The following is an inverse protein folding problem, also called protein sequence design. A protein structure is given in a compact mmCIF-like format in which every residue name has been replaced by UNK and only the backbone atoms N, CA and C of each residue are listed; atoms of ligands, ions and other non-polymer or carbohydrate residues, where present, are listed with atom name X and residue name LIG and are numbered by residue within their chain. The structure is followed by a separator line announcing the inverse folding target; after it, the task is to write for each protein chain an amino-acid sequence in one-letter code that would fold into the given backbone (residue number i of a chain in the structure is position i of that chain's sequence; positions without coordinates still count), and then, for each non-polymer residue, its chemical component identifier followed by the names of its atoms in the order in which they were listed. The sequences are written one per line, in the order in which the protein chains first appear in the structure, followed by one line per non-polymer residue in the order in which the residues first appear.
data_IF_522977081897
#
_entry.id   IF_522977081897
#
_cell.length_a   1.000
_cell.length_b   1.000
_cell.length_c   1.000
_cell.angle_alpha   90.00
_cell.angle_beta   90.00
_cell.angle_gamma   90.00
#
_symmetry.space_group_name_H-M   'P 1'
#
loop_
_entity.id
_entity.type
_entity.pdbx_description
1 polymer ?
#
# COMPACT_ATOMS: atom_id res chain seq x y z
N UNK A 1 -0.64 87.26 -29.42
CA UNK A 1 0.18 86.88 -28.42
C UNK A 1 -0.03 85.83 -27.69
N UNK A 2 0.93 84.67 -27.81
CA UNK A 2 0.65 83.56 -27.18
C UNK A 2 2.36 83.47 -26.63
N UNK A 3 2.47 82.91 -25.47
CA UNK A 3 3.45 82.72 -25.01
C UNK A 3 3.81 81.42 -24.84
N UNK A 4 4.39 80.91 -25.32
CA UNK A 4 5.09 79.06 -24.59
C UNK A 4 5.97 79.31 -23.79
N UNK A 5 5.62 78.97 -22.23
CA UNK A 5 6.65 78.41 -21.03
C UNK A 5 7.08 77.12 -21.37
N UNK A 6 8.13 77.10 -21.95
CA UNK A 6 9.24 75.95 -22.23
C UNK A 6 9.86 75.69 -21.03
N UNK A 7 9.24 74.76 -20.17
CA UNK A 7 10.11 74.06 -19.17
C UNK A 7 11.06 73.04 -19.37
N UNK A 8 12.24 73.62 -19.07
CA UNK A 8 13.83 72.39 -20.04
C UNK A 8 13.90 72.29 -18.55
N UNK A 9 13.80 70.84 -18.70
CA UNK A 9 13.75 69.57 -17.55
C UNK A 9 15.62 69.66 -17.75
N UNK A 10 16.77 69.83 -17.31
CA UNK A 10 18.46 69.32 -17.70
C UNK A 10 18.67 68.29 -17.60
N UNK A 11 19.70 67.76 -18.22
CA UNK A 11 20.12 66.43 -18.82
C UNK A 11 20.19 65.52 -17.38
N UNK A 12 20.50 66.04 -16.24
CA UNK A 12 21.20 66.15 -14.73
C UNK A 12 19.57 65.37 -13.92
N UNK A 13 18.60 66.16 -14.16
CA UNK A 13 17.79 65.82 -12.96
C UNK A 13 16.45 64.42 -14.39
N UNK A 14 16.50 64.33 -15.30
CA UNK A 14 16.40 63.08 -15.93
C UNK A 14 16.88 62.06 -15.92
N UNK A 15 18.27 61.88 -15.48
CA UNK A 15 18.64 60.84 -15.47
C UNK A 15 18.54 60.64 -13.78
N UNK A 16 18.29 61.14 -12.60
CA UNK A 16 17.84 61.28 -11.77
C UNK A 16 16.33 60.10 -11.31
N UNK A 17 15.67 60.89 -12.13
CA UNK A 17 14.48 60.35 -12.59
C UNK A 17 13.91 58.83 -12.88
N UNK A 18 15.15 59.00 -13.86
CA UNK A 18 15.05 57.58 -14.66
C UNK A 18 15.90 56.32 -13.27
N UNK A 19 16.62 56.76 -12.76
CA UNK A 19 17.73 55.82 -11.99
C UNK A 19 16.11 55.82 -10.81
N UNK A 20 15.70 56.77 -10.24
CA UNK A 20 14.62 56.35 -9.01
C UNK A 20 13.38 55.69 -9.67
N UNK A 21 12.99 55.54 -10.96
CA UNK A 21 12.03 54.89 -11.85
C UNK A 21 12.61 53.54 -12.04
N UNK A 22 13.75 53.42 -12.71
CA UNK A 22 14.59 51.38 -12.70
C UNK A 22 14.34 51.24 -11.41
N UNK A 23 14.69 52.04 -10.25
CA UNK A 23 15.07 51.25 -8.72
C UNK A 23 13.58 50.97 -8.43
N UNK A 24 12.71 52.12 -8.33
CA UNK A 24 11.29 51.12 -8.40
C UNK A 24 10.66 50.25 -8.85
N UNK A 25 10.74 50.35 -10.36
CA UNK A 25 10.58 49.16 -11.14
C UNK A 25 11.33 47.71 -10.47
N UNK A 26 12.44 47.69 -10.80
CA UNK A 26 13.41 46.34 -10.00
C UNK A 26 13.03 46.23 -8.49
N UNK A 27 12.61 46.68 -7.49
CA UNK A 27 11.84 46.74 -6.26
C UNK A 27 9.92 45.69 -6.45
N UNK A 28 9.49 46.46 -7.46
CA UNK A 28 8.50 45.93 -7.34
C UNK A 28 8.42 44.81 -8.02
N UNK A 29 9.52 43.99 -8.91
CA UNK A 29 9.42 42.87 -9.63
C UNK A 29 10.39 41.62 -8.57
N UNK A 30 11.20 41.94 -7.48
CA UNK A 30 11.49 41.58 -6.44
C UNK A 30 10.22 40.89 -5.10
N UNK A 31 9.38 42.07 -5.25
CA UNK A 31 8.26 41.39 -4.34
C UNK A 31 7.19 40.58 -4.75
N UNK A 32 7.12 40.52 -6.26
CA UNK A 32 6.44 39.05 -6.85
C UNK A 32 7.41 37.94 -6.34
N UNK A 33 8.36 37.87 -6.12
CA UNK A 33 9.08 36.62 -5.60
C UNK A 33 8.03 36.27 -4.12
N UNK A 34 7.27 35.03 -4.64
CA UNK A 34 6.05 34.55 -3.52
C UNK A 34 6.49 34.91 -2.30
N UNK A 35 5.95 34.86 -1.42
CA UNK A 35 6.31 34.29 0.17
C UNK A 35 5.80 32.95 0.46
N UNK A 36 6.59 32.09 -0.38
CA UNK A 36 6.48 30.39 -0.69
C UNK A 36 6.27 30.19 1.17
N UNK A 37 5.25 30.47 1.56
CA UNK A 37 4.67 29.53 3.14
C UNK A 37 5.35 28.17 2.77
N UNK A 38 5.92 27.65 4.13
CA UNK A 38 7.11 27.31 4.03
C UNK A 38 6.71 25.69 3.33
N UNK A 39 6.42 25.45 2.82
CA UNK A 39 6.07 24.11 1.79
C UNK A 39 5.80 22.86 3.25
N UNK A 40 4.46 22.94 3.22
CA UNK A 40 4.29 21.76 4.36
C UNK A 40 4.75 20.68 3.93
N UNK A 41 5.30 19.69 5.39
CA UNK A 41 6.35 19.19 5.74
C UNK A 41 5.22 17.78 5.03
N UNK A 42 5.27 16.73 3.89
CA UNK A 42 4.09 16.16 3.98
C UNK A 42 4.31 14.77 4.95
N UNK A 43 2.66 14.34 4.94
CA UNK A 43 3.21 13.43 6.43
C UNK A 43 2.38 12.02 5.74
N UNK A 44 2.73 10.88 6.16
CA UNK A 44 2.36 9.32 5.56
C UNK A 44 1.96 8.63 6.75
N UNK A 45 0.89 8.28 6.69
CA UNK A 45 0.70 7.39 7.70
C UNK A 45 0.91 5.73 6.72
N UNK A 46 1.34 5.32 7.78
CA UNK A 46 1.94 3.67 7.46
C UNK A 46 0.90 3.08 8.04
N UNK A 47 0.11 1.94 7.89
CA UNK A 47 -0.38 1.19 8.52
C UNK A 47 0.16 0.08 8.18
N UNK A 48 0.03 -1.33 8.89
CA UNK A 48 0.59 -2.63 8.85
C UNK A 48 -0.10 -3.31 9.60
N UNK A 49 -0.44 -4.71 9.20
CA UNK A 49 -0.90 -6.15 10.12
C UNK A 49 0.42 -6.17 11.11
N UNK A 50 1.75 -6.79 9.87
CA UNK A 50 2.77 -7.16 10.56
C UNK A 50 3.47 -6.22 11.44
N UNK A 51 4.73 -6.53 11.93
CA UNK A 51 5.55 -5.92 12.85
C UNK A 51 6.78 -5.10 11.84
N UNK A 52 7.57 -4.34 12.79
CA UNK A 52 8.34 -3.44 12.42
C UNK A 52 9.56 -3.93 11.28
N UNK A 53 10.11 -5.03 11.38
CA UNK A 53 11.12 -5.43 10.13
C UNK A 53 10.14 -6.28 9.37
N UNK A 54 10.26 -5.07 8.02
CA UNK A 54 9.78 -5.94 6.63
C UNK A 54 10.27 -5.11 5.57
N UNK A 55 10.43 -5.86 4.53
CA UNK A 55 11.95 -5.89 3.29
C UNK A 55 10.55 -4.92 2.44
N UNK A 56 9.40 -4.84 2.49
CA UNK A 56 8.42 -4.11 1.57
C UNK A 56 8.64 -2.61 2.50
N UNK A 57 8.68 -2.14 3.46
CA UNK A 57 8.87 -0.93 4.21
C UNK A 57 10.13 -0.37 3.65
N UNK A 58 11.40 -0.75 3.65
CA UNK A 58 12.56 -0.58 2.77
C UNK A 58 12.34 -0.19 1.61
N UNK A 59 11.70 -0.75 0.42
CA UNK A 59 11.51 -0.87 -0.36
C UNK A 59 10.72 0.62 -0.95
N UNK A 60 9.89 0.64 0.33
CA UNK A 60 8.99 1.90 0.15
C UNK A 60 10.09 3.11 0.47
N UNK A 61 10.40 3.12 1.32
CA UNK A 61 10.98 4.05 1.58
C UNK A 61 12.37 4.56 0.71
N UNK A 62 13.16 3.31 -0.31
CA UNK A 62 13.63 3.59 -1.28
C UNK A 62 13.03 4.49 -2.84
N UNK A 63 11.76 3.78 -2.94
CA UNK A 63 11.21 4.58 -4.01
C UNK A 63 10.85 5.85 -3.52
N UNK A 64 10.38 6.35 -2.21
CA UNK A 64 10.32 7.84 -2.12
C UNK A 64 11.79 8.75 -2.01
N UNK A 65 13.00 8.06 -1.28
CA UNK A 65 13.94 8.50 -1.98
C UNK A 65 14.06 8.87 -3.56
N UNK A 66 14.14 8.01 -3.98
CA UNK A 66 14.49 8.05 -5.43
C UNK A 66 13.70 9.17 -6.32
N UNK A 67 12.48 9.81 -5.63
CA UNK A 67 11.77 10.40 -5.85
C UNK A 67 12.18 12.34 -5.52
N UNK A 68 12.77 12.29 -4.35
CA UNK A 68 13.65 13.05 -3.96
C UNK A 68 13.04 13.57 -2.31
N UNK A 69 12.35 12.29 -1.60
CA UNK A 69 11.67 12.27 -0.36
C UNK A 69 12.36 11.70 0.56
N UNK A 70 12.86 12.32 1.36
CA UNK A 70 13.85 11.63 2.62
C UNK A 70 13.37 11.59 3.79
N UNK A 71 12.67 10.88 4.74
CA UNK A 71 12.19 10.69 6.01
C UNK A 71 12.40 11.60 7.37
N UNK A 72 12.30 12.36 7.61
CA UNK A 72 12.87 13.88 8.91
C UNK A 72 13.80 14.45 8.07
N UNK A 73 13.56 14.61 6.83
CA UNK A 73 14.18 16.31 5.96
C UNK A 73 12.54 16.80 5.96
N UNK A 74 12.09 15.93 4.59
CA UNK A 74 11.59 16.37 3.53
C UNK A 74 10.09 15.95 3.59
N UNK A 75 9.92 14.81 4.36
CA UNK A 75 8.66 14.35 4.61
C UNK A 75 8.37 13.49 6.16
N UNK A 76 7.52 12.96 6.43
CA UNK A 76 7.39 12.63 8.08
C UNK A 76 6.72 10.96 7.28
N UNK A 77 7.01 9.92 8.29
CA UNK A 77 6.45 8.53 8.15
C UNK A 77 6.06 8.28 9.46
N UNK A 78 4.69 8.50 9.74
CA UNK A 78 3.46 7.62 11.08
C UNK A 78 3.66 6.33 10.70
N UNK A 79 4.23 5.69 11.31
CA UNK A 79 4.20 4.06 11.47
C UNK A 79 3.32 3.64 12.57
N UNK A 80 2.49 2.88 11.84
CA UNK A 80 1.42 2.13 13.11
C UNK A 80 1.23 0.11 12.89
N UNK A 81 1.99 -0.20 13.71
CA UNK A 81 2.12 -1.99 13.54
C UNK A 81 1.45 -2.83 14.35
N UNK A 82 0.39 -3.74 13.96
CA UNK A 82 -0.75 -4.41 14.34
C UNK A 82 -0.25 -5.69 15.41
N UNK A 83 1.01 -5.91 14.80
CA UNK A 83 1.91 -7.05 15.65
C UNK A 83 0.85 -8.33 15.46
N UNK A 84 0.58 -8.35 14.14
CA UNK A 84 -0.53 -9.88 13.79
C UNK A 84 -2.11 -9.44 13.96
N UNK A 85 -1.84 -8.77 15.35
CA UNK A 85 -3.01 -8.41 15.50
C UNK A 85 -4.65 -7.65 15.10
N UNK A 86 -5.06 -8.22 13.98
CA UNK A 86 -6.09 -7.63 13.25
C UNK A 86 -6.89 -7.11 14.31
N UNK A 87 -7.51 -7.25 15.76
CA UNK A 87 -8.38 -6.27 16.41
C UNK A 87 -7.62 -4.91 16.52
N UNK A 88 -6.41 -4.85 16.33
CA UNK A 88 -5.75 -3.30 16.78
C UNK A 88 -5.86 -2.61 15.38
N UNK A 89 -6.27 -3.16 14.30
CA UNK A 89 -6.16 -2.40 12.92
C UNK A 89 -7.39 -1.00 13.45
N UNK A 90 -8.51 -1.32 13.64
CA UNK A 90 -9.37 -0.33 13.42
C UNK A 90 -8.60 1.23 14.34
N UNK A 91 -8.30 0.62 15.36
CA UNK A 91 -7.86 1.87 16.45
C UNK A 91 -6.43 2.23 15.89
N UNK A 92 -5.36 1.82 15.45
CA UNK A 92 -4.34 2.20 14.65
C UNK A 92 -4.48 2.90 13.99
N UNK A 93 -6.06 2.92 12.58
CA UNK A 93 -6.05 3.75 12.13
C UNK A 93 -6.68 5.04 12.42
N UNK A 94 -7.40 4.83 13.41
CA UNK A 94 -8.31 5.90 13.97
C UNK A 94 -7.26 7.46 14.24
N UNK A 95 -5.97 6.71 14.77
CA UNK A 95 -5.11 7.47 15.22
C UNK A 95 -4.09 8.30 14.15
N UNK A 96 -4.06 7.75 13.01
CA UNK A 96 -3.82 8.27 11.88
C UNK A 96 -4.47 8.85 11.21
N UNK A 97 -5.71 8.93 11.00
CA UNK A 97 -7.00 10.51 10.84
C UNK A 97 -6.15 11.57 11.86
N UNK A 98 -6.49 11.11 13.45
CA UNK A 98 -6.53 11.86 14.05
C UNK A 98 -5.16 12.83 13.97
N UNK A 99 -4.32 12.00 13.90
CA UNK A 99 -3.08 12.81 13.10
C UNK A 99 -2.94 13.47 12.05
N UNK A 100 -3.92 13.71 11.21
CA UNK A 100 -4.18 14.68 10.09
C UNK A 100 -2.82 14.37 8.96
N UNK A 101 -2.67 13.18 9.43
CA UNK A 101 -2.10 12.83 7.66
C UNK A 101 -2.67 13.11 6.38
N UNK A 102 -1.71 13.43 5.55
CA UNK A 102 -2.00 13.73 4.42
C UNK A 102 -2.01 12.77 2.85
N UNK A 103 -1.67 10.90 3.29
CA UNK A 103 -1.63 10.41 2.73
C UNK A 103 -1.99 9.13 3.90
N UNK A 104 -2.65 7.85 3.50
CA UNK A 104 -2.30 6.57 4.49
C UNK A 104 -2.10 5.12 3.25
N UNK A 105 -0.92 4.73 3.97
CA UNK A 105 -0.50 3.31 2.95
C UNK A 105 -0.65 2.07 3.64
N UNK A 106 -1.23 1.22 3.20
CA UNK A 106 -1.66 0.28 3.82
C UNK A 106 -1.08 -1.42 2.90
N UNK A 107 -0.69 -1.97 3.48
CA UNK A 107 0.36 -3.13 3.18
C UNK A 107 -0.70 -4.80 3.50
N UNK A 108 -2.13 -4.42 3.72
CA UNK A 108 -2.68 -5.58 3.71
C UNK A 108 -4.20 -5.40 3.42
N UNK A 109 -5.32 -6.29 2.83
CA UNK A 109 -6.16 -6.13 2.87
C UNK A 109 -7.06 -5.90 4.33
N UNK A 110 -6.99 -6.21 5.22
CA UNK A 110 -7.07 -5.79 6.69
C UNK A 110 -6.91 -4.58 7.10
N UNK A 111 -5.69 -4.22 6.64
CA UNK A 111 -5.01 -2.59 6.86
C UNK A 111 -5.94 -1.82 5.73
N UNK A 112 -6.46 -2.60 4.51
CA UNK A 112 -6.86 -0.66 4.14
C UNK A 112 -8.71 -1.12 4.23
N UNK A 113 -8.98 -1.89 4.88
CA UNK A 113 -10.45 -1.98 5.40
C UNK A 113 -10.67 -1.04 6.59
N UNK A 114 -9.75 -1.65 7.58
CA UNK A 114 -9.83 -0.59 8.76
C UNK A 114 -9.57 1.17 8.17
N UNK A 115 -8.31 1.39 7.44
CA UNK A 115 -8.13 2.52 6.71
C UNK A 115 -9.68 3.23 6.35
N UNK A 116 -10.24 2.56 5.55
CA UNK A 116 -11.21 3.03 5.20
C UNK A 116 -12.71 3.23 5.49
N UNK A 117 -13.05 2.31 6.48
CA UNK A 117 -13.45 2.49 7.38
C UNK A 117 -13.35 4.12 8.53
N UNK A 118 -12.21 3.99 8.96
CA UNK A 118 -12.01 5.34 9.50
C UNK A 118 -11.60 6.48 9.10
N UNK A 119 -11.24 6.58 7.38
CA UNK A 119 -11.49 7.96 6.61
C UNK A 119 -12.47 7.83 5.51
N UNK A 120 -13.14 8.69 4.69
CA UNK A 120 -13.55 8.75 3.58
C UNK A 120 -12.91 9.78 2.30
N UNK A 121 -12.31 10.91 3.38
CA UNK A 121 -11.40 12.07 2.56
C UNK A 121 -9.88 12.13 2.24
N UNK A 122 -9.13 11.25 3.21
CA UNK A 122 -7.73 10.93 3.37
C UNK A 122 -7.81 9.40 2.12
N UNK A 123 -6.74 10.00 0.88
CA UNK A 123 -6.38 9.46 0.03
C UNK A 123 -5.73 8.03 1.14
N UNK A 124 -6.03 6.57 0.46
CA UNK A 124 -5.36 5.42 0.85
C UNK A 124 -4.86 4.73 -0.26
N UNK A 125 -3.27 4.34 -0.20
CA UNK A 125 -2.80 3.73 -1.00
C UNK A 125 -2.57 2.50 -0.42
N UNK A 126 -3.18 1.28 -1.17
CA UNK A 126 -2.44 -0.34 -0.78
C UNK A 126 -1.27 -0.51 -1.55
N UNK A 127 -0.64 -1.17 -1.32
CA UNK A 127 0.86 -1.59 -1.97
C UNK A 127 0.98 -2.95 -2.00
N UNK A 128 0.31 -3.84 -0.99
CA UNK A 128 0.42 -4.96 -1.17
C UNK A 128 -1.42 -5.79 -0.49
N UNK A 129 -1.87 -6.41 -1.33
CA UNK A 129 -3.31 -7.02 -0.53
C UNK A 129 -4.00 -7.93 -1.55
N UNK A 130 -5.01 -8.34 -1.01
CA UNK A 130 -6.30 -9.02 -1.81
C UNK A 130 -6.76 -8.38 -3.06
N UNK A 131 -7.84 -9.13 -3.90
CA UNK A 131 -8.68 -8.46 -4.79
C UNK A 131 -9.34 -7.13 -4.14
N UNK A 132 -9.72 -5.99 -4.67
CA UNK A 132 -10.02 -4.81 -3.88
C UNK A 132 -11.16 -4.54 -4.60
N UNK A 133 -11.57 -5.14 -5.65
CA UNK A 133 -13.03 -5.35 -6.19
C UNK A 133 -13.98 -6.51 -5.25
N UNK A 134 -12.80 -7.17 -5.39
CA UNK A 134 -14.04 -8.74 -5.06
C UNK A 134 -14.15 -8.23 -3.39
N UNK A 135 -13.28 -7.63 -2.53
CA UNK A 135 -13.19 -7.09 -1.12
C UNK A 135 -14.31 -5.85 -1.04
N UNK A 136 -14.91 -5.34 -1.88
CA UNK A 136 -15.46 -4.00 -1.93
C UNK A 136 -15.14 -3.26 -1.28
N UNK A 137 -13.63 -2.88 -1.77
CA UNK A 137 -12.46 -1.60 -1.43
C UNK A 137 -12.38 -0.78 -2.24
N UNK A 138 -12.63 -1.10 -3.57
CA UNK A 138 -13.12 -0.20 -4.87
C UNK A 138 -14.23 -0.91 -5.59
N UNK A 139 -14.55 0.16 -6.62
CA UNK A 139 -15.79 -0.38 -7.70
C UNK A 139 -15.14 -1.26 -8.76
N UNK A 140 -13.71 -0.98 -9.30
CA UNK A 140 -13.36 -1.61 -10.20
C UNK A 140 -11.92 -1.35 -10.59
N UNK A 141 -10.59 -1.80 -10.76
CA UNK A 141 -9.51 -1.69 -10.57
C UNK A 141 -9.41 -0.34 -11.92
N UNK A 142 -10.19 0.04 -12.73
CA UNK A 142 -9.45 1.23 -13.64
C UNK A 142 -10.19 2.44 -13.06
N UNK A 143 -11.00 2.29 -11.78
CA UNK A 143 -11.99 3.34 -11.26
C UNK A 143 -12.49 2.77 -10.00
N UNK A 144 -11.64 3.41 -8.77
CA UNK A 144 -11.96 2.52 -7.71
C UNK A 144 -13.22 3.60 -7.05
N UNK A 145 -13.90 4.50 -7.34
CA UNK A 145 -14.60 4.47 -7.05
C UNK A 145 -14.73 5.73 -5.75
N UNK A 146 -13.74 5.61 -4.83
CA UNK A 146 -13.65 5.86 -3.46
C UNK A 146 -12.02 6.59 -3.39
N UNK A 147 -11.48 6.95 -1.76
CA UNK A 147 -10.28 7.81 -1.60
C UNK A 147 -9.21 6.61 -1.71
N UNK A 148 -9.49 5.50 -2.19
CA UNK A 148 -8.49 4.25 -2.33
C UNK A 148 -7.90 4.23 -3.46
N UNK A 149 -6.60 3.54 -3.60
CA UNK A 149 -6.03 3.57 -4.80
C UNK A 149 -4.98 2.45 -4.97
N UNK A 150 -4.05 2.14 -5.61
CA UNK A 150 -2.46 1.39 -5.47
C UNK A 150 -2.35 0.28 -6.26
N UNK A 151 -1.91 -0.79 -5.50
CA UNK A 151 -1.54 -2.54 -6.01
C UNK A 151 -1.88 -3.49 -5.63
N UNK A 152 -2.52 -4.67 -6.01
CA UNK A 152 -3.37 -5.63 -5.83
C UNK A 152 -2.38 -6.65 -6.27
N UNK A 153 -2.02 -7.31 -5.43
CA UNK A 153 -1.65 -8.97 -5.90
C UNK A 153 -3.22 -9.98 -5.71
N UNK A 154 -3.22 -10.41 -6.80
CA UNK A 154 -4.21 -11.84 -6.68
C UNK A 154 -3.66 -12.73 -7.24
N UNK A 155 -3.18 -13.19 -5.80
CA UNK A 155 -2.46 -14.60 -5.51
C UNK A 155 -3.28 -15.87 -5.49
N UNK A 156 -4.53 -15.79 -5.37
CA UNK A 156 -5.74 -16.78 -5.72
C UNK A 156 -5.77 -17.37 -7.07
N UNK A 157 -5.94 -16.42 -8.16
CA UNK A 157 -5.85 -17.06 -9.10
C UNK A 157 -3.96 -18.14 -9.63
N UNK A 158 -3.27 -17.41 -9.15
CA UNK A 158 -1.76 -18.50 -9.24
C UNK A 158 -1.84 -19.76 -8.38
N UNK A 159 -2.60 -19.78 -7.76
CA UNK A 159 -2.56 -21.20 -6.97
C UNK A 159 -3.02 -22.65 -8.26
N UNK A 160 -3.63 -22.39 -8.85
CA UNK A 160 -4.01 -23.39 -10.06
C UNK A 160 -2.62 -23.56 -10.37
N UNK A 161 -1.79 -22.26 -10.83
CA UNK A 161 -0.82 -22.52 -11.55
C UNK A 161 0.61 -23.22 -11.05
N UNK A 162 0.45 -22.20 -9.89
CA UNK A 162 1.40 -23.38 -8.86
C UNK A 162 1.59 -24.46 -8.76
N UNK A 163 0.65 -25.21 -8.68
CA UNK A 163 0.56 -26.88 -8.60
C UNK A 163 0.59 -27.02 -10.64
N UNK A 164 0.35 -26.98 -11.16
CA UNK A 164 0.65 -27.27 -12.68
C UNK A 164 2.14 -27.04 -12.42
N UNK A 165 2.89 -26.29 -12.23
CA UNK A 165 4.52 -26.13 -12.06
C UNK A 165 4.89 -26.86 -11.84
N UNK A 166 4.20 -27.40 -10.27
CA UNK A 166 4.92 -28.36 -9.28
C UNK A 166 4.33 -30.01 -9.86
N UNK A 167 3.88 -30.09 -10.90
CA UNK A 167 3.34 -31.52 -11.22
C UNK A 167 4.33 -31.92 -12.57
N UNK A 168 4.56 -30.31 -13.32
CA UNK A 168 5.40 -30.77 -14.53
C UNK A 168 7.00 -30.96 -14.18
N UNK A 169 6.85 -30.50 -12.83
CA UNK A 169 8.67 -30.70 -12.15
C UNK A 169 8.81 -32.16 -11.62
N UNK A 170 7.27 -32.44 -10.62
CA UNK A 170 7.09 -33.67 -10.32
C UNK A 170 6.22 -34.66 -10.88
N UNK A 171 6.19 -35.10 -12.39
CA UNK A 171 5.26 -36.05 -12.73
C UNK A 171 4.75 -37.63 -12.26
N UNK A 172 5.48 -37.84 -11.19
CA UNK A 172 5.10 -39.03 -10.84
C UNK A 172 4.50 -38.09 -9.53
N UNK A 173 4.02 -36.99 -9.19
CA UNK A 173 3.45 -36.08 -7.93
C UNK A 173 1.94 -36.90 -7.68
N UNK A 174 1.33 -38.15 -7.09
CA UNK A 174 0.15 -37.95 -6.65
C UNK A 174 -0.38 -37.66 -5.13
N UNK A 175 0.26 -37.37 -4.54
CA UNK A 175 0.08 -36.95 -3.39
C UNK A 175 0.63 -35.51 -3.31
N UNK A 176 0.37 -34.35 -2.62
CA UNK A 176 0.53 -33.23 -2.50
C UNK A 176 0.16 -32.91 -0.76
N UNK A 177 0.30 -32.51 -0.04
CA UNK A 177 0.49 -31.96 1.39
C UNK A 177 0.18 -30.64 1.36
N UNK A 178 -1.15 -29.77 1.73
CA UNK A 178 -1.46 -28.24 1.29
C UNK A 178 -2.03 -27.47 3.02
N UNK A 179 -0.38 -26.79 3.06
CA UNK A 179 -0.76 -25.96 4.13
C UNK A 179 -1.43 -24.78 4.56
N UNK A 180 -2.33 -24.47 5.19
CA UNK A 180 -3.34 -23.03 4.51
C UNK A 180 -4.16 -22.62 5.93
N UNK A 181 -3.86 -21.05 6.31
CA UNK A 181 -5.14 -20.82 7.06
C UNK A 181 -6.69 -20.47 6.38
N UNK A 182 -7.42 -21.21 7.08
CA UNK A 182 -9.07 -20.74 6.88
C UNK A 182 -9.10 -19.34 6.95
N UNK A 183 -8.51 -18.89 7.76
CA UNK A 183 -8.73 -17.30 8.16
C UNK A 183 -8.02 -16.62 7.73
N UNK A 184 -6.85 -16.66 6.87
CA UNK A 184 -6.31 -16.00 5.75
C UNK A 184 -7.25 -15.74 4.63
N UNK A 185 -8.38 -15.43 4.88
CA UNK A 185 -9.32 -14.82 3.65
C UNK A 185 -8.61 -13.72 3.05
N UNK A 186 -8.22 -14.06 1.36
CA UNK A 186 -8.64 -12.90 0.31
C UNK A 186 -10.40 -12.56 0.88
N UNK A 187 -10.55 -11.99 1.49
CA UNK A 187 -11.98 -11.38 1.75
C UNK A 187 -12.62 -10.76 0.40
N UNK A 188 -13.18 -11.91 -0.30
CA UNK A 188 -14.93 -11.32 -0.98
C UNK A 188 -15.58 -10.41 -0.23
N UNK A 189 -15.58 -9.54 -0.59
CA UNK A 189 -17.12 -8.88 -0.48
C UNK A 189 -18.11 -9.39 0.15
N UNK A 190 -18.82 -9.65 1.24
CA UNK A 190 -20.02 -10.40 1.64
C UNK A 190 -19.55 -11.74 3.12
N UNK A 191 -19.47 -11.57 4.01
CA UNK A 191 -19.29 -12.78 4.79
C UNK A 191 -19.88 -13.59 4.79
N UNK A 192 -20.22 -14.46 3.66
CA UNK A 192 -20.85 -15.72 2.79
C UNK A 192 -20.18 -16.87 2.35
N UNK A 193 -18.30 -16.98 3.01
CA UNK A 193 -17.51 -18.15 2.41
C UNK A 193 -16.67 -18.38 3.00
N UNK A 194 -17.01 -18.97 4.23
CA UNK A 194 -15.56 -19.99 5.36
C UNK A 194 -14.78 -20.89 4.14
N UNK A 195 -14.17 -20.43 3.63
CA UNK A 195 -13.55 -20.50 2.48
C UNK A 195 -12.11 -20.22 2.34
N UNK A 196 -10.98 -20.44 1.78
CA UNK A 196 -9.95 -19.84 1.65
C UNK A 196 -10.19 -19.63 -0.21
N UNK A 197 -10.19 -19.16 -0.88
CA UNK A 197 -10.11 -19.11 -2.23
C UNK A 197 -9.04 -19.52 -3.20
N UNK A 198 -7.85 -19.54 -2.56
CA UNK A 198 -6.55 -20.10 -2.85
C UNK A 198 -6.29 -21.64 -3.32
N UNK A 199 -7.39 -21.97 -1.71
CA UNK A 199 -7.40 -23.34 -1.39
C UNK A 199 -8.15 -23.36 -2.38
N UNK A 200 -9.66 -23.15 -2.67
CA UNK A 200 -10.61 -23.81 -3.84
C UNK A 200 -10.08 -23.97 -5.11
N UNK A 201 -8.90 -22.96 -5.42
CA UNK A 201 -8.62 -23.29 -6.52
C UNK A 201 -7.56 -24.15 -6.73
N UNK A 202 -6.92 -24.22 -5.67
CA UNK A 202 -5.80 -25.37 -5.69
C UNK A 202 -6.84 -27.01 -5.82
N UNK A 203 -7.50 -26.80 -4.85
CA UNK A 203 -8.76 -28.40 -5.15
C UNK A 203 -8.88 -28.63 -6.32
N UNK A 204 -9.42 -27.81 -6.89
CA UNK A 204 -9.92 -27.36 -8.03
C UNK A 204 -8.89 -28.03 -9.12
N UNK A 205 -7.35 -27.40 -9.60
CA UNK A 205 -6.57 -27.77 -9.92
C UNK A 205 -5.77 -29.22 -10.18
N UNK A 206 -5.92 -29.44 -8.19
CA UNK A 206 -5.77 -30.97 -7.97
C UNK A 206 -6.47 -32.11 -8.76
N UNK A 207 -7.87 -31.66 -8.25
CA UNK A 207 -8.66 -32.96 -9.31
C UNK A 207 -8.51 -32.86 -11.19
N UNK A 208 -8.43 -31.76 -11.57
CA UNK A 208 -7.92 -31.74 -12.67
C UNK A 208 -6.52 -32.67 -13.25
N UNK A 209 -5.82 -32.27 -12.59
CA UNK A 209 -4.11 -32.88 -11.96
C UNK A 209 -3.87 -34.30 -11.91
N UNK A 210 -4.91 -35.19 -11.04
CA UNK A 210 -5.03 -36.17 -10.71
C UNK A 210 -4.07 -36.43 -9.27
N UNK A 211 -3.95 -35.52 -9.15
CA UNK A 211 -3.03 -35.29 -7.45
C UNK A 211 -4.18 -35.26 -6.37
N UNK A 212 -3.91 -36.51 -5.24
CA UNK A 212 -4.77 -35.89 -3.98
C UNK A 212 -4.30 -35.06 -3.62
N UNK A 213 -5.00 -34.14 -3.07
CA UNK A 213 -4.64 -33.03 -1.69
C UNK A 213 -5.01 -33.30 -0.44
N UNK A 214 -4.02 -33.54 0.22
CA UNK A 214 -3.98 -33.61 1.44
C UNK A 214 -3.84 -32.39 2.40
N UNK A 215 -5.14 -31.93 3.03
CA UNK A 215 -5.09 -30.32 3.19
C UNK A 215 -4.85 -30.37 4.77
N UNK A 216 -4.13 -29.61 5.29
CA UNK A 216 -3.90 -28.97 6.53
C UNK A 216 -4.34 -27.97 6.71
N UNK A 217 -5.28 -27.39 7.91
CA UNK A 217 -5.53 -26.53 8.59
C UNK A 217 -5.18 -25.81 9.31
N UNK A 218 -4.81 -24.73 9.27
CA UNK A 218 -3.80 -24.31 10.29
C UNK A 218 -3.85 -22.95 10.70
N UNK A 219 -4.17 -22.62 11.89
CA UNK A 219 -4.68 -21.39 12.66
C UNK A 219 -3.27 -20.82 13.84
N UNK A 220 -2.30 -21.67 14.24
CA UNK A 220 -1.35 -21.57 15.45
C UNK A 220 -0.63 -22.20 14.85
N UNK A 221 0.60 -22.23 15.89
CA UNK A 221 2.13 -22.58 15.56
C UNK A 221 1.46 -24.11 15.76
N UNK A 222 1.36 -24.41 17.09
CA UNK A 222 0.64 -26.16 17.57
C UNK A 222 0.59 -26.59 16.34
N UNK A 223 -0.77 -25.94 15.69
CA UNK A 223 -1.30 -26.68 14.88
C UNK A 223 -0.56 -26.54 13.44
N UNK A 224 0.60 -26.29 13.08
CA UNK A 224 1.74 -26.39 12.17
C UNK A 224 2.46 -27.37 12.47
N UNK A 225 2.80 -27.60 13.87
CA UNK A 225 4.12 -29.00 14.29
C UNK A 225 3.20 -29.88 14.02
N UNK A 226 1.70 -30.06 14.64
CA UNK A 226 0.97 -30.92 14.48
C UNK A 226 0.94 -31.47 13.19
N UNK A 227 0.59 -30.69 12.38
CA UNK A 227 0.55 -30.66 10.58
C UNK A 227 2.13 -31.59 9.96
N UNK A 228 2.95 -31.23 10.73
CA UNK A 228 4.37 -32.15 9.86
C UNK A 228 4.32 -33.14 11.11
N UNK A 229 3.96 -33.66 11.84
CA UNK A 229 4.16 -34.81 12.78
C UNK A 229 3.38 -35.47 12.21
N UNK A 230 2.16 -35.07 11.42
CA UNK A 230 1.03 -36.11 11.11
C UNK A 230 1.52 -36.66 9.02
N UNK A 231 2.52 -35.66 8.60
CA UNK A 231 2.90 -35.91 7.66
C UNK A 231 4.04 -37.09 7.15
N UNK A 232 4.44 -37.60 7.73
CA UNK A 232 5.21 -38.97 7.54
C UNK A 232 4.25 -40.20 7.81
N UNK A 233 3.24 -40.06 8.67
CA UNK A 233 2.02 -41.15 8.29
C UNK A 233 0.96 -41.22 6.78
N UNK A 234 1.47 -40.09 6.25
CA UNK A 234 0.45 -39.97 4.88
C UNK A 234 1.80 -39.70 3.76
N UNK A 235 2.74 -39.98 3.65
CA UNK A 235 4.06 -39.42 3.13
C UNK A 235 3.53 -38.64 1.39
N UNK A 236 3.34 -37.44 1.72
CA UNK A 236 3.18 -36.55 0.93
C UNK A 236 4.27 -37.04 -0.31
N UNK A 237 4.28 -36.36 -1.62
CA UNK A 237 5.02 -36.34 -2.14
C UNK A 237 5.63 -35.01 -2.21
N UNK A 238 4.91 -34.00 -1.69
CA UNK A 238 5.41 -32.34 -1.92
C UNK A 238 4.82 -32.29 -0.97
N UNK A 239 5.36 -30.42 -0.21
CA UNK A 239 4.57 -29.53 0.65
C UNK A 239 4.17 -28.60 -0.35
N UNK A 240 3.29 -27.86 -0.41
CA UNK A 240 2.94 -26.60 -0.49
C UNK A 240 2.31 -25.56 0.28
N UNK A 241 2.86 -24.42 0.52
CA UNK A 241 2.49 -23.69 1.94
C UNK A 241 1.99 -22.56 1.62
N UNK A 242 0.67 -22.25 1.73
CA UNK A 242 -0.04 -20.94 1.28
C UNK A 242 0.18 -20.03 2.54
N UNK A 243 1.31 -18.88 1.73
CA UNK A 243 1.64 -17.54 2.43
C UNK A 243 0.07 -17.32 3.11
N UNK A 244 0.21 -16.56 4.61
CA UNK A 244 -0.55 -16.37 5.55
C UNK A 244 0.35 -15.64 6.79
N UNK A 245 -0.02 -15.23 7.22
CA UNK A 245 0.71 -14.23 8.68
C UNK A 245 1.11 -15.66 9.63
N UNK A 246 0.59 -16.17 9.86
CA UNK A 246 0.77 -16.94 10.79
C UNK A 246 2.14 -18.50 9.93
N UNK A 247 2.09 -18.29 8.92
CA UNK A 247 3.55 -18.69 8.22
C UNK A 247 4.51 -18.06 7.86
N UNK A 248 4.66 -16.62 7.96
CA UNK A 248 5.89 -15.90 7.56
C UNK A 248 6.11 -15.33 8.84
N UNK A 249 5.51 -15.29 10.21
CA UNK A 249 6.26 -14.90 11.38
C UNK A 249 7.20 -15.74 11.87
#
# INVERSE_FOLDING_TARGET
MILDFGFSIGRSERKKIFCLTLCALLFAFCLSAEAQQAAKIPRVGILFIGGRDQPHVQAFKQGLRERGYTEGKNIVLDYRYAEGNVDRLPSLAAELVQLKVDVIVTTSGNSARAATEATKTIPIVITTGADPVKSGLAESLARPGRNVTGLSIIEEDLSGKRLEILKETFPKMTRLAYLWNPLAVSYSAAGTTSGNPSYDQAEKATKTLGVQLLSYKVRTLAEIEKAFADMPKVRPHALLVLQSPVMTL
#
